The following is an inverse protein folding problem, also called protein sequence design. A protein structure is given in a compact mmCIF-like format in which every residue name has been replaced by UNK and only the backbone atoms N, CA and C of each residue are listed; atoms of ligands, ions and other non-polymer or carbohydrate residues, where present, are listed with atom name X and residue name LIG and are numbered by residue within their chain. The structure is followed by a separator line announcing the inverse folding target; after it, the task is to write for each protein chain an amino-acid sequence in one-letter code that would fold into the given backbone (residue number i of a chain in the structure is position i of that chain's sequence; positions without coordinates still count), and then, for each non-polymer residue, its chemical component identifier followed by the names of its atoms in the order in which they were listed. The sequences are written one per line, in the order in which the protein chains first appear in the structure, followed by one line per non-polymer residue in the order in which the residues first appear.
data_IF_214232921630
#
_entry.id   IF_214232921630
#
_cell.length_a   1.000
_cell.length_b   1.000
_cell.length_c   1.000
_cell.angle_alpha   90.00
_cell.angle_beta   90.00
_cell.angle_gamma   90.00
#
_symmetry.space_group_name_H-M   'P 1'
#
loop_
_entity.id
_entity.type
_entity.pdbx_description
1 polymer ?
#
# COMPACT_ATOMS: atom_id res chain seq x y z
N UNK A 1 7.21 35.23 -89.16
CA UNK A 1 8.28 35.57 -89.07
C UNK A 1 9.15 35.41 -88.07
N UNK A 2 9.94 34.26 -88.35
CA UNK A 2 10.87 33.96 -86.82
C UNK A 2 10.06 32.31 -86.45
N UNK A 3 10.60 31.34 -86.74
CA UNK A 3 10.03 30.42 -85.99
C UNK A 3 11.53 30.32 -84.28
N UNK A 4 10.74 29.48 -83.23
CA UNK A 4 11.91 28.95 -82.33
C UNK A 4 12.34 27.99 -82.47
N UNK A 5 13.08 27.20 -82.04
CA UNK A 5 13.56 25.60 -82.21
C UNK A 5 13.29 25.31 -80.72
N UNK A 6 13.34 23.74 -80.99
CA UNK A 6 12.88 22.48 -80.37
C UNK A 6 13.99 22.28 -79.58
N UNK A 7 14.52 22.31 -77.98
CA UNK A 7 14.90 21.74 -77.26
C UNK A 7 14.42 20.53 -76.28
N UNK A 8 15.14 19.02 -77.08
CA UNK A 8 14.35 18.28 -76.08
C UNK A 8 15.02 17.82 -75.33
N UNK A 9 15.24 18.32 -73.46
CA UNK A 9 15.73 18.38 -72.02
C UNK A 9 15.48 16.45 -71.90
N UNK A 10 16.10 15.34 -71.52
CA UNK A 10 16.48 14.33 -71.20
C UNK A 10 16.63 14.17 -69.56
N UNK A 11 15.10 14.17 -69.30
CA UNK A 11 15.38 13.74 -67.81
C UNK A 11 15.72 12.44 -67.22
N UNK A 12 16.75 12.94 -66.35
CA UNK A 12 17.22 11.28 -65.43
C UNK A 12 16.71 11.21 -64.17
N UNK A 13 15.96 10.53 -64.42
CA UNK A 13 15.36 10.05 -62.59
C UNK A 13 16.00 9.77 -62.19
N UNK A 14 16.56 9.87 -60.63
CA UNK A 14 17.67 9.45 -59.60
C UNK A 14 16.99 8.62 -58.81
N UNK A 15 16.28 7.38 -59.34
CA UNK A 15 15.51 6.99 -57.88
C UNK A 15 16.94 6.44 -56.34
N UNK A 16 16.05 7.15 -55.65
CA UNK A 16 16.95 6.58 -54.03
C UNK A 16 15.81 5.69 -53.78
N UNK A 17 16.68 4.57 -53.51
CA UNK A 17 16.54 3.31 -52.35
C UNK A 17 16.48 3.96 -51.05
N UNK A 18 15.93 4.45 -50.27
CA UNK A 18 15.43 4.47 -48.82
C UNK A 18 15.23 2.91 -48.19
N UNK A 19 16.21 2.33 -47.85
CA UNK A 19 17.03 1.12 -46.55
C UNK A 19 16.13 1.41 -45.66
N UNK A 20 15.23 1.02 -45.20
CA UNK A 20 14.20 1.48 -43.93
C UNK A 20 14.49 0.16 -43.28
N UNK A 21 15.62 0.63 -42.35
CA UNK A 21 15.97 0.41 -40.74
C UNK A 21 14.59 -0.52 -40.39
N UNK A 22 14.27 -1.76 -40.22
CA UNK A 22 13.07 -1.93 -39.21
C UNK A 22 13.80 -2.49 -38.05
N UNK A 23 13.69 -1.41 -37.15
CA UNK A 23 13.78 -1.45 -35.32
C UNK A 23 13.23 -2.50 -34.63
N UNK A 24 13.20 -3.64 -35.00
CA UNK A 24 12.12 -4.71 -33.89
C UNK A 24 12.26 -4.18 -32.39
N UNK A 25 11.24 -3.60 -32.11
CA UNK A 25 11.51 -3.59 -30.50
C UNK A 25 11.42 -4.56 -30.23
N UNK A 26 12.20 -4.73 -28.49
CA UNK A 26 12.38 -6.22 -27.79
C UNK A 26 10.91 -6.07 -27.67
N UNK A 27 10.81 -7.52 -27.93
CA UNK A 27 9.45 -8.12 -27.20
C UNK A 27 9.82 -7.88 -25.73
N UNK A 28 8.80 -7.41 -25.13
CA UNK A 28 8.32 -7.41 -23.31
C UNK A 28 8.33 -8.37 -23.46
N UNK A 29 9.08 -9.03 -22.18
CA UNK A 29 8.95 -10.17 -21.45
C UNK A 29 7.74 -10.49 -20.85
N UNK A 30 6.91 -11.45 -21.14
CA UNK A 30 5.83 -11.41 -20.13
C UNK A 30 6.43 -11.82 -18.58
N UNK A 31 5.72 -11.09 -17.93
CA UNK A 31 6.07 -11.02 -16.23
C UNK A 31 5.71 -12.32 -16.34
N UNK A 32 6.97 -12.95 -14.71
CA UNK A 32 6.67 -14.72 -14.58
C UNK A 32 4.66 -14.96 -14.03
N UNK A 33 4.37 -15.78 -14.73
CA UNK A 33 3.00 -16.20 -14.38
C UNK A 33 3.81 -16.59 -12.94
N UNK A 34 3.01 -16.57 -11.86
CA UNK A 34 2.93 -16.69 -10.39
C UNK A 34 1.65 -18.04 -10.00
N UNK A 35 2.13 -18.90 -9.41
CA UNK A 35 1.53 -19.73 -8.96
C UNK A 35 -0.19 -19.40 -8.20
N UNK A 36 -1.08 -19.25 -8.44
CA UNK A 36 -2.02 -18.54 -7.51
C UNK A 36 -2.39 -19.27 -6.27
N UNK A 37 -2.50 -18.85 -4.81
CA UNK A 37 -2.04 -19.44 -3.59
C UNK A 37 -3.91 -20.02 -2.99
N UNK A 38 -3.82 -21.00 -2.82
CA UNK A 38 -5.12 -21.56 -1.91
C UNK A 38 -5.57 -20.64 -1.35
N UNK A 39 -7.23 -19.40 -1.15
CA UNK A 39 -6.84 -19.05 -0.39
C UNK A 39 -8.57 -19.76 0.90
N UNK A 40 -8.54 -19.73 1.77
CA UNK A 40 -9.38 -20.32 3.06
C UNK A 40 -9.63 -19.14 3.70
N UNK A 41 -11.23 -19.04 4.55
CA UNK A 41 -11.64 -18.29 5.31
C UNK A 41 -10.65 -18.24 6.52
N UNK A 42 -10.64 -17.41 7.64
CA UNK A 42 -9.95 -17.33 8.99
C UNK A 42 -10.99 -16.91 10.31
N UNK A 43 -11.70 -16.62 9.54
CA UNK A 43 -12.82 -15.70 10.29
C UNK A 43 -13.69 -14.69 9.55
N UNK A 44 -15.05 -14.45 10.13
CA UNK A 44 -15.83 -13.70 9.57
C UNK A 44 -16.87 -12.87 10.57
N UNK A 45 -17.80 -11.97 10.46
CA UNK A 45 -18.91 -11.21 10.98
C UNK A 45 -18.35 -10.28 11.89
N UNK A 46 -16.90 -9.16 11.71
CA UNK A 46 -16.61 -8.10 11.44
C UNK A 46 -16.94 -6.88 11.05
N UNK A 47 -17.06 -6.13 11.10
CA UNK A 47 -17.57 -4.73 10.83
C UNK A 47 -15.98 -4.50 9.89
N UNK A 48 -16.23 -3.20 9.01
CA UNK A 48 -15.21 -3.52 7.92
C UNK A 48 -13.57 -3.28 8.59
N UNK A 49 -13.09 -4.31 7.65
CA UNK A 49 -11.61 -4.38 8.37
C UNK A 49 -10.60 -3.74 7.54
N UNK A 50 -9.78 -3.04 8.10
CA UNK A 50 -8.74 -1.96 7.67
C UNK A 50 -7.40 -2.54 7.64
N UNK A 51 -6.96 -2.55 8.20
CA UNK A 51 -5.76 -3.39 8.67
C UNK A 51 -5.13 -4.16 9.63
N UNK A 52 -4.23 -4.99 9.66
CA UNK A 52 -4.27 -6.14 10.38
C UNK A 52 -2.55 -6.24 10.59
N UNK A 53 -2.22 -6.70 11.73
CA UNK A 53 -0.79 -7.06 12.58
C UNK A 53 -0.86 -8.04 13.56
N UNK A 54 0.61 -8.72 13.63
CA UNK A 54 0.88 -9.63 14.35
C UNK A 54 1.18 -9.33 15.48
N UNK A 55 1.34 -9.68 16.36
CA UNK A 55 1.85 -9.07 17.95
C UNK A 55 2.91 -10.14 18.44
N UNK A 56 4.46 -10.36 19.02
CA UNK A 56 4.67 -11.53 19.69
C UNK A 56 4.01 -12.37 20.94
N UNK A 57 2.72 -11.76 20.95
CA UNK A 57 1.81 -12.50 22.09
C UNK A 57 0.62 -13.54 21.49
N UNK A 58 1.72 -13.80 20.21
CA UNK A 58 0.29 -14.48 19.07
C UNK A 58 -0.58 -14.38 18.51
N UNK A 59 -1.19 -12.78 18.76
CA UNK A 59 -2.35 -12.36 18.53
C UNK A 59 -2.27 -11.40 17.53
N UNK A 60 -3.49 -11.80 16.44
CA UNK A 60 -3.64 -10.92 15.47
C UNK A 60 -4.58 -9.85 15.61
N UNK A 61 -4.25 -8.35 15.80
CA UNK A 61 -4.71 -7.40 15.67
C UNK A 61 -5.25 -6.78 14.62
N UNK A 62 -6.72 -6.24 14.79
CA UNK A 62 -7.30 -5.96 13.39
C UNK A 62 -8.07 -4.89 14.01
N UNK A 63 -7.82 -3.22 12.79
CA UNK A 63 -8.36 -2.12 12.87
C UNK A 63 -9.71 -2.34 12.02
N UNK A 64 -11.12 -1.92 13.02
CA UNK A 64 -12.37 -2.34 12.67
C UNK A 64 -12.84 -1.10 12.40
N UNK A 65 -12.98 -0.49 11.18
CA UNK A 65 -13.87 0.89 11.04
C UNK A 65 -15.12 0.92 11.11
N UNK A 66 -16.00 1.50 11.54
CA UNK A 66 -17.46 2.01 11.35
C UNK A 66 -17.93 2.85 10.44
N UNK A 67 -19.15 3.00 9.29
CA UNK A 67 -19.28 3.80 8.68
C UNK A 67 -19.88 4.99 9.52
N UNK A 68 -20.71 4.33 10.37
CA UNK A 68 -21.11 5.67 11.32
C UNK A 68 -20.84 5.24 12.76
N UNK A 69 -19.63 6.58 13.51
CA UNK A 69 -19.76 6.05 14.57
C UNK A 69 -18.24 5.60 15.24
N UNK A 70 -17.67 5.06 16.42
CA UNK A 70 -16.37 4.86 16.45
C UNK A 70 -16.18 3.46 15.89
N UNK A 71 -15.09 3.38 15.31
CA UNK A 71 -14.28 1.74 15.08
C UNK A 71 -13.86 1.00 16.57
N UNK A 72 -12.87 0.28 16.34
CA UNK A 72 -12.03 -0.50 17.08
C UNK A 72 -11.35 -1.00 17.08
N UNK A 73 -10.20 -1.32 18.08
CA UNK A 73 -8.87 -2.26 17.41
C UNK A 73 -9.63 -3.87 17.76
N UNK A 74 -9.96 -5.12 17.12
CA UNK A 74 -10.48 -6.22 17.86
C UNK A 74 -8.96 -7.11 18.03
N UNK A 75 -9.56 -8.17 18.50
CA UNK A 75 -7.91 -9.26 18.77
C UNK A 75 -8.50 -10.80 18.89
N UNK A 76 -7.40 -11.41 17.69
CA UNK A 76 -8.52 -12.74 16.90
C UNK A 76 -6.87 -13.43 17.23
N UNK A 77 -7.06 -14.22 18.53
CA UNK A 77 -6.12 -15.67 18.64
C UNK A 77 -5.99 -16.35 17.70
N UNK A 78 -4.83 -17.19 17.78
CA UNK A 78 -4.76 -19.06 16.78
C UNK A 78 -5.71 -19.82 16.63
N UNK A 79 -6.43 -20.15 17.99
CA UNK A 79 -7.61 -20.62 17.95
C UNK A 79 -9.06 -20.03 18.03
N UNK A 80 -8.73 -18.68 17.37
CA UNK A 80 -10.36 -18.34 16.91
C UNK A 80 -10.93 -17.95 17.95
N UNK A 81 -10.21 -17.52 19.28
CA UNK A 81 -11.11 -16.13 20.16
C UNK A 81 -11.14 -15.07 19.92
N UNK A 82 -11.74 -14.77 20.21
CA UNK A 82 -12.33 -12.82 19.58
C UNK A 82 -12.55 -12.28 21.18
N UNK A 83 -11.49 -10.66 21.01
CA UNK A 83 -11.95 -10.41 22.03
C UNK A 83 -11.36 -8.30 21.46
N UNK A 84 -12.30 -7.87 22.24
CA UNK A 84 -11.86 -5.92 21.43
C UNK A 84 -10.53 -5.69 22.48
N UNK A 85 -9.15 -5.55 22.06
CA UNK A 85 -8.18 -4.75 22.92
C UNK A 85 -8.58 -3.81 22.71
N UNK A 86 -8.94 -2.24 22.23
CA UNK A 86 -9.14 -1.05 22.36
C UNK A 86 -10.60 -0.71 21.80
N UNK A 87 -11.43 -0.01 22.42
CA UNK A 87 -12.66 0.08 22.12
C UNK A 87 -12.85 1.94 21.71
N UNK A 88 -14.16 2.32 21.24
CA UNK A 88 -14.42 3.66 20.72
C UNK A 88 -12.77 4.64 20.62
N UNK A 89 -12.51 3.39 19.32
CA UNK A 89 -11.64 4.07 18.14
C UNK A 89 -11.97 4.98 17.06
N UNK A 90 -11.49 6.12 16.74
CA UNK A 90 -12.35 7.03 15.88
C UNK A 90 -11.60 6.88 14.43
N UNK A 91 -12.14 6.32 13.30
CA UNK A 91 -11.74 5.90 12.29
C UNK A 91 -10.52 5.05 12.06
N UNK A 92 -10.08 3.74 12.81
CA UNK A 92 -9.07 2.96 12.87
C UNK A 92 -8.55 2.97 11.76
N UNK A 93 -7.07 3.31 11.13
CA UNK A 93 -6.16 2.84 9.85
C UNK A 93 -4.97 1.70 10.39
N UNK A 94 -4.26 2.18 9.88
CA UNK A 94 -2.98 1.13 10.12
C UNK A 94 -2.25 0.87 11.53
N UNK A 95 -2.06 -0.62 10.86
CA UNK A 95 -1.21 -0.51 12.72
C UNK A 95 0.17 -1.31 12.93
N UNK A 96 0.82 -1.26 13.85
CA UNK A 96 2.07 -1.67 14.07
C UNK A 96 2.88 -2.17 15.46
N UNK A 97 3.58 -3.41 15.70
CA UNK A 97 3.26 -3.67 16.58
C UNK A 97 4.98 -3.44 16.70
N UNK A 98 5.57 -3.32 17.76
CA UNK A 98 6.99 -3.29 18.27
C UNK A 98 7.34 -3.97 19.72
N UNK A 99 7.54 -4.64 19.86
CA UNK A 99 7.51 -6.01 21.16
C UNK A 99 6.32 -5.84 21.77
N UNK A 100 6.36 -5.15 23.26
CA UNK A 100 5.02 -4.91 23.92
C UNK A 100 4.10 -3.48 23.85
N UNK A 101 4.18 -3.05 22.72
CA UNK A 101 3.50 -1.70 22.40
C UNK A 101 2.88 -2.12 21.17
N UNK A 102 1.37 -2.17 20.91
CA UNK A 102 0.90 -1.86 19.60
C UNK A 102 0.39 0.02 19.52
N UNK A 103 0.94 0.22 18.39
CA UNK A 103 0.76 1.67 17.32
C UNK A 103 -0.72 1.83 16.48
N UNK A 104 -1.16 2.37 16.76
CA UNK A 104 -2.61 2.76 15.56
C UNK A 104 -2.66 4.16 15.47
N UNK A 105 -3.24 3.98 14.17
CA UNK A 105 -3.77 5.51 13.76
C UNK A 105 -5.16 5.59 13.91
N UNK A 106 -5.34 6.81 14.30
CA UNK A 106 -7.42 7.31 14.61
C UNK A 106 -7.39 8.36 13.58
N UNK A 107 -8.67 8.50 12.87
CA UNK A 107 -8.87 9.78 12.56
C UNK A 107 -8.58 9.35 11.02
N UNK A 108 -8.12 8.32 10.16
CA UNK A 108 -8.62 8.14 8.98
C UNK A 108 -9.90 8.18 8.48
N UNK A 109 -10.47 9.04 8.64
CA UNK A 109 -12.05 9.52 8.25
C UNK A 109 -12.07 10.43 6.62
N UNK A 110 -12.65 10.04 5.90
CA UNK A 110 -12.86 10.92 4.40
C UNK A 110 -13.64 12.49 4.66
N UNK A 111 -13.86 12.57 5.80
CA UNK A 111 -14.14 13.99 6.18
C UNK A 111 -12.88 14.56 6.45
N UNK A 112 -12.44 14.46 7.30
CA UNK A 112 -11.12 14.88 8.08
C UNK A 112 -9.70 14.94 6.34
N UNK A 113 -9.70 13.86 5.65
CA UNK A 113 -9.07 14.17 4.13
C UNK A 113 -9.54 15.13 3.46
N UNK A 114 -10.95 15.11 2.84
CA UNK A 114 -11.87 16.27 2.51
C UNK A 114 -11.57 17.40 2.98
N UNK A 115 -11.79 17.70 4.18
CA UNK A 115 -11.69 19.49 4.69
C UNK A 115 -10.49 19.75 6.04
N UNK A 116 -9.01 18.77 5.50
CA UNK A 116 -7.86 19.03 5.94
C UNK A 116 -8.50 19.34 7.90
N UNK A 117 -8.88 18.22 8.24
CA UNK A 117 -9.16 18.24 9.55
C UNK A 117 -7.82 17.68 10.16
N UNK A 118 -6.93 18.28 11.32
CA UNK A 118 -5.85 17.83 11.84
C UNK A 118 -6.53 17.38 13.05
N UNK A 119 -7.32 16.19 13.19
CA UNK A 119 -7.78 15.54 14.54
C UNK A 119 -7.63 14.39 14.36
N UNK A 120 -6.59 13.34 13.32
CA UNK A 120 -6.20 12.20 13.60
C UNK A 120 -5.03 12.27 14.43
N UNK A 121 -4.40 11.02 15.28
CA UNK A 121 -3.50 10.53 15.85
C UNK A 121 -2.85 9.33 15.85
N UNK A 122 -1.60 8.91 16.28
CA UNK A 122 -0.95 8.18 16.10
C UNK A 122 -1.25 7.54 18.02
N UNK A 123 -2.04 6.42 18.18
CA UNK A 123 -1.88 6.25 19.33
C UNK A 123 -1.28 4.96 20.00
N UNK A 124 -1.05 4.64 21.09
CA UNK A 124 -0.15 3.06 21.71
C UNK A 124 -0.96 2.55 22.62
N UNK A 125 -1.26 1.24 22.68
CA UNK A 125 -1.48 0.41 23.58
C UNK A 125 -0.30 -0.93 23.91
N UNK A 126 0.10 -0.24 25.79
CA UNK A 126 0.75 -1.02 26.13
C UNK A 126 -0.03 -2.75 26.27
N UNK A 127 0.47 -3.74 25.39
CA UNK A 127 0.23 -5.14 25.47
C UNK A 127 0.05 -5.96 26.71
N UNK A 128 0.72 -5.52 27.44
CA UNK A 128 1.40 -6.04 29.14
C UNK A 128 0.14 -5.52 29.72
N UNK A 129 -0.10 -3.88 30.32
CA UNK A 129 -0.74 -3.26 31.00
C UNK A 129 -2.42 -3.12 30.55
N UNK A 130 -2.66 -2.80 29.09
CA UNK A 130 -3.85 -2.48 28.57
C UNK A 130 -3.59 -0.75 28.68
N UNK A 131 -2.81 -0.44 29.05
CA UNK A 131 -2.36 1.48 29.00
C UNK A 131 -2.57 1.84 27.30
N UNK A 132 -3.33 2.91 27.49
CA UNK A 132 -3.54 3.77 26.22
C UNK A 132 -3.26 4.94 26.48
N UNK A 133 -2.61 5.24 25.57
CA UNK A 133 -1.89 6.85 25.16
C UNK A 133 -2.28 7.70 23.49
N UNK A 134 -1.99 8.35 23.71
CA UNK A 134 -1.46 9.49 22.35
C UNK A 134 -0.30 9.45 22.44
N UNK A 135 0.41 9.21 20.95
CA UNK A 135 1.94 9.04 20.93
C UNK A 135 2.67 10.45 20.06
N UNK A 136 1.71 10.48 19.14
CA UNK A 136 1.44 11.90 18.39
C UNK A 136 -0.25 12.30 17.78
N UNK A 137 -0.38 13.65 17.66
CA UNK A 137 -1.29 14.41 17.45
C UNK A 137 -1.01 15.01 16.13
N UNK A 138 -2.31 15.59 15.96
CA UNK A 138 -2.25 16.72 14.61
C UNK A 138 -2.22 16.08 13.06
N UNK A 139 -2.28 14.87 13.05
CA UNK A 139 -2.00 14.38 11.55
C UNK A 139 -3.73 14.35 11.35
N UNK A 140 -3.57 15.08 9.60
CA UNK A 140 -4.59 14.55 9.10
C UNK A 140 -5.10 13.19 8.19
N UNK A 141 -6.10 12.69 8.32
CA UNK A 141 -6.63 11.13 7.90
C UNK A 141 -5.25 10.24 7.62
N UNK A 142 -4.49 9.78 9.31
CA UNK A 142 -3.46 9.00 8.67
C UNK A 142 -3.87 7.87 8.69
N UNK A 143 -3.62 7.40 6.91
CA UNK A 143 -4.13 6.15 6.89
C UNK A 143 -3.50 4.61 7.34
N UNK A 144 -2.48 4.26 6.16
CA UNK A 144 -1.51 3.18 6.27
C UNK A 144 -0.49 3.78 7.87
N UNK A 145 0.25 3.10 8.10
CA UNK A 145 1.30 3.10 9.38
C UNK A 145 2.51 2.00 9.20
N UNK A 146 3.68 2.82 9.40
CA UNK A 146 4.77 1.65 8.80
C UNK A 146 5.77 2.35 10.07
N UNK A 147 6.87 1.34 10.55
CA UNK A 147 7.78 2.11 11.64
C UNK A 147 9.37 1.17 11.07
N UNK A 148 10.23 2.64 11.38
CA UNK A 148 11.33 1.71 11.49
C UNK A 148 12.52 1.47 12.33
N UNK A 149 13.29 0.74 12.06
CA UNK A 149 13.95 0.09 13.29
C UNK A 149 14.51 1.21 14.42
N UNK A 150 15.01 2.74 13.96
CA UNK A 150 15.29 3.45 14.54
C UNK A 150 13.73 4.03 15.04
N UNK A 151 12.77 3.85 15.18
CA UNK A 151 11.76 3.95 15.99
C UNK A 151 10.60 5.11 15.36
N UNK A 152 11.30 5.61 14.43
CA UNK A 152 10.29 7.11 13.46
C UNK A 152 9.16 5.85 12.71
N UNK A 153 8.20 6.57 12.94
CA UNK A 153 6.85 6.04 12.17
C UNK A 153 6.73 6.72 11.05
N UNK A 154 5.86 6.15 10.03
CA UNK A 154 5.35 6.66 9.12
C UNK A 154 3.77 6.70 8.48
N UNK A 155 3.33 7.51 8.27
CA UNK A 155 1.66 7.44 7.82
C UNK A 155 1.69 8.27 6.45
N UNK A 156 0.69 7.31 5.97
CA UNK A 156 0.24 8.27 4.40
C UNK A 156 -1.29 8.86 5.11
N UNK A 157 -1.62 9.85 3.39
CA UNK A 157 -2.59 10.25 3.27
C UNK A 157 -2.84 9.89 1.95
N UNK A 158 -4.15 9.47 1.49
CA UNK A 158 -5.14 9.07 0.42
C UNK A 158 -5.91 10.03 -0.10
N UNK A 159 -6.29 11.03 0.43
CA UNK A 159 -7.15 12.07 0.17
C UNK A 159 -7.09 13.74 0.32
N UNK A 160 -7.88 14.50 -0.11
CA UNK A 160 -8.02 16.06 0.02
C UNK A 160 -6.18 16.78 -0.76
N UNK A 161 -6.74 17.83 -0.32
CA UNK A 161 -5.77 18.93 -1.15
C UNK A 161 -4.08 18.64 -0.84
N UNK A 162 -3.82 18.07 0.13
CA UNK A 162 -2.51 17.72 0.77
C UNK A 162 -2.00 15.91 0.80
N UNK A 163 -2.63 15.12 -0.04
CA UNK A 163 -1.81 13.69 -0.10
C UNK A 163 -0.68 13.73 0.12
N UNK A 164 0.08 12.27 0.76
CA UNK A 164 1.53 12.26 0.28
C UNK A 164 1.77 11.60 1.83
N UNK A 165 2.91 11.52 2.62
CA UNK A 165 3.56 10.95 3.38
C UNK A 165 4.29 12.10 4.68
N UNK A 166 3.51 11.58 5.88
CA UNK A 166 4.34 12.37 6.87
C UNK A 166 5.53 11.45 7.89
N UNK A 167 6.20 11.76 8.38
CA UNK A 167 6.77 11.43 9.49
C UNK A 167 6.71 11.65 10.88
N UNK A 168 6.78 10.66 11.31
CA UNK A 168 6.49 11.15 13.32
C UNK A 168 7.58 10.68 13.37
N UNK A 169 9.08 11.38 14.23
CA UNK A 169 10.30 11.14 15.09
C UNK A 169 9.90 10.45 16.32
N UNK A 170 10.68 9.28 16.16
CA UNK A 170 10.93 8.83 17.68
C UNK A 170 11.45 9.29 18.68
N UNK A 171 11.90 10.46 18.67
CA UNK A 171 12.19 11.72 19.41
C UNK A 171 11.20 12.22 20.29
N UNK A 172 10.94 12.38 21.79
CA UNK A 172 10.17 13.44 22.00
C UNK A 172 10.46 14.74 21.85
N UNK A 173 9.75 15.65 21.28
CA UNK A 173 7.89 15.47 21.40
C UNK A 173 7.83 15.41 19.67
N UNK A 174 7.22 13.79 19.84
CA UNK A 174 6.42 13.15 18.18
C UNK A 174 5.81 14.41 17.80
N UNK A 175 6.42 15.12 17.41
CA UNK A 175 5.41 16.37 16.50
C UNK A 175 5.88 15.62 14.42
N UNK A 176 4.25 15.38 14.12
CA UNK A 176 4.74 14.65 12.66
C UNK A 176 4.69 16.39 12.22
N UNK A 177 5.88 15.53 10.66
CA UNK A 177 6.05 16.57 9.88
C UNK A 177 5.67 15.76 8.32
N UNK A 178 5.51 16.88 7.36
CA UNK A 178 4.95 16.49 6.09
C UNK A 178 6.33 16.01 5.42
N UNK A 179 6.80 15.23 4.57
CA UNK A 179 7.56 14.84 3.66
C UNK A 179 7.53 14.73 2.60
N UNK A 180 6.70 14.45 2.16
CA UNK A 180 6.01 14.26 0.55
C UNK A 180 4.76 14.68 0.85
N UNK A 181 4.48 15.32 -0.90
CA UNK A 181 2.94 15.68 -1.03
C UNK A 181 2.85 15.31 -2.56
N UNK A 182 3.71 14.54 -2.93
CA UNK A 182 3.65 14.27 -4.81
C UNK A 182 3.69 12.93 -4.97
N UNK A 183 3.04 11.73 -4.27
CA UNK A 183 2.61 10.56 -3.88
C UNK A 183 1.44 10.17 -4.57
N UNK A 184 0.76 11.32 -5.00
CA UNK A 184 -0.63 10.62 -5.60
C UNK A 184 -1.41 10.85 -4.13
N UNK A 185 -2.45 9.58 -4.31
CA UNK A 185 -3.63 9.08 -3.11
C UNK A 185 -2.69 8.02 -2.60
N UNK A 186 -1.59 8.27 -1.68
CA UNK A 186 -0.51 7.78 -0.91
C UNK A 186 -1.61 6.39 0.56
N UNK A 187 -1.46 5.56 -0.07
CA UNK A 187 -2.40 4.67 1.21
C UNK A 187 -1.37 3.71 1.71
N UNK A 188 -1.65 2.47 1.08
CA UNK A 188 -0.79 1.35 1.97
C UNK A 188 0.90 2.05 1.76
N UNK A 189 1.84 1.14 3.15
CA UNK A 189 2.92 1.62 3.10
C UNK A 189 3.44 0.38 3.90
N UNK A 190 4.96 -0.21 3.53
CA UNK A 190 5.54 -0.87 4.06
C UNK A 190 6.98 -0.31 4.18
N UNK A 191 8.01 -1.37 5.25
CA UNK A 191 9.41 -0.89 4.98
C UNK A 191 10.01 -2.01 5.00
N UNK A 192 10.90 -1.73 4.35
CA UNK A 192 12.34 -3.45 5.06
C UNK A 192 13.39 -2.74 4.22
N UNK A 193 13.85 -3.18 5.69
CA UNK A 193 15.46 -2.20 5.71
C UNK A 193 15.65 -0.99 5.69
N UNK A 194 16.74 -0.08 4.74
CA UNK A 194 16.62 0.87 4.22
C UNK A 194 15.31 1.38 3.18
N UNK A 195 14.45 1.08 2.85
CA UNK A 195 13.57 1.23 1.74
C UNK A 195 11.66 1.49 2.45
N UNK A 196 11.72 2.54 2.29
CA UNK A 196 9.94 2.69 2.25
C UNK A 196 9.26 2.83 1.16
N UNK A 197 8.07 1.45 1.36
CA UNK A 197 7.67 1.89 0.03
C UNK A 197 6.19 2.27 0.27
N UNK A 198 5.33 3.07 -0.60
CA UNK A 198 4.36 3.65 -0.68
C UNK A 198 3.56 3.61 -1.87
N UNK A 199 2.04 2.83 -1.74
CA UNK A 199 1.50 2.20 -2.59
C UNK A 199 0.71 3.52 -3.16
N UNK A 200 -0.32 3.93 -4.38
CA UNK A 200 -1.54 4.99 -4.28
C UNK A 200 -2.34 4.25 -5.02
N UNK A 201 -3.63 4.66 -4.57
CA UNK A 201 -4.78 4.31 -4.51
C UNK A 201 -5.89 4.46 -5.86
N UNK A 202 -5.93 5.87 -6.21
CA UNK A 202 -6.89 6.11 -7.49
C UNK A 202 -6.08 6.78 -8.64
N UNK A 203 -4.71 7.15 -8.22
CA UNK A 203 -4.03 7.29 -9.63
C UNK A 203 -4.41 6.40 -11.03
N UNK A 204 -4.99 6.95 -11.73
CA UNK A 204 -4.57 6.25 -13.46
C UNK A 204 -3.60 5.34 -13.67
N UNK A 205 -2.74 5.80 -13.55
CA UNK A 205 -1.15 4.62 -13.49
C UNK A 205 -0.93 4.32 -11.81
N UNK A 206 -1.45 3.15 -11.67
CA UNK A 206 -0.90 2.56 -10.38
C UNK A 206 0.76 2.15 -9.88
N UNK A 207 1.11 2.99 -9.14
CA UNK A 207 2.46 2.99 -8.59
C UNK A 207 2.95 2.22 -7.11
N UNK A 208 4.13 1.86 -7.03
CA UNK A 208 4.75 1.67 -5.73
C UNK A 208 5.51 2.82 -6.15
N UNK A 209 5.81 3.53 -4.95
CA UNK A 209 6.84 4.22 -5.08
C UNK A 209 7.91 4.12 -3.83
N UNK A 210 9.12 3.59 -4.36
CA UNK A 210 9.99 3.61 -3.41
C UNK A 210 11.02 4.39 -3.37
N UNK A 211 11.42 4.59 -1.86
CA UNK A 211 11.87 6.10 -1.30
C UNK A 211 12.98 5.39 -0.35
N UNK A 212 14.33 5.89 0.09
CA UNK A 212 14.73 5.86 0.92
C UNK A 212 14.46 6.44 2.53
N UNK A 213 14.65 5.60 3.51
CA UNK A 213 13.81 5.78 5.27
C UNK A 213 14.77 6.77 4.92
N UNK A 214 16.31 7.09 5.20
CA UNK A 214 16.68 7.90 6.04
C UNK A 214 16.74 9.10 4.97
N UNK A 215 16.50 9.15 3.54
CA UNK A 215 16.25 10.52 3.07
C UNK A 215 15.27 10.25 2.07
N UNK A 216 13.75 10.41 2.90
CA UNK A 216 12.21 10.12 2.60
C UNK A 216 12.16 11.30 1.72
N UNK A 217 12.36 12.48 1.93
CA UNK A 217 12.55 13.83 0.62
C UNK A 217 13.02 13.47 -0.69
N UNK A 218 14.35 12.73 -0.42
CA UNK A 218 14.71 12.55 -1.78
C UNK A 218 14.43 12.06 -2.72
N UNK A 219 15.30 11.42 -3.71
CA UNK A 219 15.05 10.53 -4.97
C UNK A 219 14.16 9.49 -4.39
N UNK A 220 13.30 9.46 -5.68
CA UNK A 220 12.23 8.46 -5.80
C UNK A 220 12.19 7.34 -6.84
N UNK A 221 12.26 5.91 -6.73
CA UNK A 221 12.05 4.99 -7.48
C UNK A 221 10.69 4.41 -7.77
N UNK A 222 9.95 4.86 -8.96
CA UNK A 222 9.04 4.55 -9.16
C UNK A 222 8.79 2.87 -9.56
N UNK A 223 7.59 2.20 -9.25
CA UNK A 223 7.80 0.87 -9.28
C UNK A 223 6.14 0.57 -10.07
N UNK A 224 5.75 0.52 -11.37
CA UNK A 224 4.60 0.59 -12.25
C UNK A 224 3.81 -0.70 -11.36
N UNK A 225 2.72 -0.70 -11.30
CA UNK A 225 2.08 -1.95 -10.66
C UNK A 225 0.77 -2.15 -11.91
N UNK A 226 0.67 -3.43 -11.76
CA UNK A 226 -1.04 -3.46 -12.67
C UNK A 226 -1.80 -3.36 -12.29
N UNK A 227 -2.62 -2.38 -13.22
CA UNK A 227 -4.41 -2.07 -13.13
C UNK A 227 -4.63 -0.59 -12.95
N UNK A 228 -5.84 0.13 -13.02
CA UNK A 228 -6.36 0.87 -13.44
C UNK A 228 -6.56 1.87 -12.08
N UNK A 229 -6.08 2.20 -11.51
CA UNK A 229 -6.34 3.06 -10.20
C UNK A 229 -8.24 2.60 -9.62
N UNK A 230 -8.75 3.87 -10.12
CA UNK A 230 -10.36 3.83 -9.51
C UNK A 230 -11.29 2.13 -9.83
N UNK A 231 -10.43 1.35 -10.50
CA UNK A 231 -11.20 0.33 -10.47
C UNK A 231 -10.78 -0.98 -10.10
N UNK A 232 -9.04 -0.76 -9.17
CA UNK A 232 -8.37 -2.03 -9.24
C UNK A 232 -8.48 -1.11 -7.33
N UNK A 233 -8.28 0.47 -6.74
CA UNK A 233 -7.86 0.73 -5.70
C UNK A 233 -7.15 -0.49 -5.01
N UNK A 234 -5.31 0.17 -5.44
CA UNK A 234 -4.61 -0.53 -4.26
C UNK A 234 -4.56 0.26 -3.03
N UNK A 235 -4.58 -1.04 -2.34
CA UNK A 235 -4.98 -0.52 -1.01
C UNK A 235 -3.83 -0.99 0.21
N UNK A 236 -3.18 -1.27 1.30
CA UNK A 236 -2.32 -2.12 2.35
C UNK A 236 -1.10 -3.04 1.53
N UNK A 237 0.13 -2.71 1.63
CA UNK A 237 0.82 -3.97 1.53
C UNK A 237 2.02 -4.42 2.60
N UNK A 238 2.64 -5.43 2.58
CA UNK A 238 3.56 -5.99 3.32
C UNK A 238 4.67 -6.04 2.41
N UNK A 239 6.22 -5.91 3.40
CA UNK A 239 6.97 -7.20 2.35
C UNK A 239 7.31 -8.75 2.55
N UNK A 240 7.56 -9.49 2.33
CA UNK A 240 7.10 -10.50 2.33
C UNK A 240 8.88 -11.46 2.96
N UNK A 241 8.79 -12.48 3.46
CA UNK A 241 10.14 -13.11 3.90
C UNK A 241 11.01 -12.99 2.62
N UNK A 242 10.55 -13.55 1.38
CA UNK A 242 11.24 -13.59 0.15
C UNK A 242 11.59 -12.09 -0.59
N UNK A 243 11.87 -11.10 0.03
CA UNK A 243 11.46 -9.73 0.00
C UNK A 243 11.20 -9.00 -1.01
N UNK A 244 9.66 -9.85 -1.26
CA UNK A 244 8.65 -9.25 -2.27
C UNK A 244 7.80 -8.55 -1.35
N UNK A 245 7.77 -7.09 -2.39
CA UNK A 245 5.93 -6.81 -1.73
C UNK A 245 4.66 -7.20 -2.09
N UNK A 246 3.81 -7.46 -1.80
CA UNK A 246 2.45 -7.92 -1.78
C UNK A 246 1.34 -6.88 -1.33
N UNK A 247 0.73 -6.66 -2.30
CA UNK A 247 -0.38 -5.63 -2.39
C UNK A 247 -1.74 -5.95 -2.11
N UNK A 248 -2.38 -5.51 -1.40
CA UNK A 248 -4.06 -5.93 -1.57
C UNK A 248 -4.70 -4.63 -2.80
N UNK A 249 -4.94 -5.19 -3.46
CA UNK A 249 -5.98 -4.61 -4.46
C UNK A 249 -7.57 -4.45 -4.09
N UNK A 250 -8.35 -3.97 -3.50
CA UNK A 250 -9.15 -3.38 -2.76
C UNK A 250 -10.42 -4.10 -3.74
N UNK A 251 -10.72 -3.05 -4.63
CA UNK A 251 -12.02 -3.64 -5.62
C UNK A 251 -11.70 -4.20 -6.78
N UNK A 252 -10.70 -4.73 -7.13
CA UNK A 252 -9.80 -6.38 -7.99
C UNK A 252 -10.29 -7.07 -7.26
N UNK A 253 -9.87 -7.08 -5.93
CA UNK A 253 -10.20 -8.76 -4.60
C UNK A 253 -9.20 -9.56 -4.97
N UNK A 254 -8.14 -8.85 -4.93
CA UNK A 254 -7.07 -9.57 -5.36
C UNK A 254 -5.63 -9.25 -4.52
N UNK A 255 -4.92 -10.13 -4.14
CA UNK A 255 -3.34 -9.75 -3.99
C UNK A 255 -2.43 -9.85 -5.16
N UNK A 256 -1.59 -8.91 -5.56
CA UNK A 256 -0.50 -9.10 -6.09
C UNK A 256 0.96 -9.04 -4.93
N UNK A 257 1.83 -9.60 -6.02
CA UNK A 257 3.38 -9.92 -5.48
C UNK A 257 4.22 -9.37 -6.46
N UNK A 258 4.88 -8.46 -6.09
CA UNK A 258 5.51 -7.11 -6.91
C UNK A 258 6.73 -7.21 -6.71
N UNK A 259 7.86 -7.33 -7.24
CA UNK A 259 9.19 -7.15 -7.08
C UNK A 259 9.81 -6.37 -6.87
N UNK A 260 10.31 -5.71 -6.01
CA UNK A 260 10.35 -4.14 -5.52
C UNK A 260 12.39 -4.01 -6.46
N UNK A 261 12.84 -4.81 -6.90
CA UNK A 261 13.78 -4.27 -8.19
C UNK A 261 13.62 -4.28 -8.86
N UNK A 262 12.50 -4.90 -9.94
CA UNK A 262 12.26 -4.70 -11.80
C UNK A 262 10.85 -3.91 -11.64
N UNK A 263 9.92 -3.98 -10.58
CA UNK A 263 8.85 -3.72 -10.80
C UNK A 263 7.75 -4.70 -11.29
N UNK A 264 8.12 -5.47 -11.66
CA UNK A 264 7.11 -6.92 -12.17
C UNK A 264 6.41 -7.84 -11.15
N UNK A 265 4.92 -7.80 -11.60
CA UNK A 265 3.90 -7.98 -11.09
C UNK A 265 3.50 -9.35 -11.01
N UNK A 266 2.88 -10.30 -10.51
CA UNK A 266 1.97 -10.94 -10.93
C UNK A 266 0.69 -11.34 -9.69
N UNK A 267 -0.35 -12.43 -10.10
CA UNK A 267 -1.45 -12.02 -8.81
C UNK A 267 -1.31 -13.80 -7.86
N UNK A 268 -0.60 -13.35 -6.73
CA UNK A 268 -0.86 -14.53 -6.70
C UNK A 268 -2.61 -15.15 -5.48
N UNK A 269 -3.18 -14.19 -5.29
CA UNK A 269 -4.42 -14.94 -4.99
C UNK A 269 -5.72 -13.61 -5.73
N UNK A 270 -6.79 -14.33 -5.78
CA UNK A 270 -7.76 -13.85 -6.14
C UNK A 270 -9.31 -14.26 -5.12
N UNK A 271 -10.35 -14.20 -5.75
CA UNK A 271 -11.64 -14.08 -4.75
C UNK A 271 -11.47 -13.52 -3.61
N UNK A 272 -11.00 -12.23 -2.72
CA UNK A 272 -10.68 -11.50 -2.05
C UNK A 272 -11.38 -10.33 -1.73
N UNK A 273 -12.71 -10.61 -1.92
CA UNK A 273 -13.77 -8.80 -2.32
C UNK A 273 -12.79 -7.86 -1.18
N UNK A 274 -13.55 -7.08 -1.87
CA UNK A 274 -12.69 -5.74 -0.61
C UNK A 274 -11.71 -5.44 0.25
N UNK A 275 -10.59 -6.64 -0.14
CA UNK A 275 -9.33 -6.93 0.36
C UNK A 275 -8.44 -5.19 0.84
N UNK A 276 -8.42 -5.45 2.06
CA UNK A 276 -7.58 -4.12 2.76
C UNK A 276 -6.16 -3.84 2.61
N UNK A 277 -5.81 -5.12 3.98
CA UNK A 277 -4.32 -5.11 3.90
C UNK A 277 -3.71 -6.56 3.98
N UNK A 278 -2.78 -6.89 3.80
CA UNK A 278 -2.25 -8.20 3.80
C UNK A 278 -1.47 -7.96 4.80
N UNK A 279 -0.63 -9.64 5.42
CA UNK A 279 0.64 -9.49 6.41
C UNK A 279 0.86 -10.68 6.66
N UNK A 280 2.24 -11.37 6.43
CA UNK A 280 2.48 -12.46 6.82
C UNK A 280 2.28 -12.59 8.15
N UNK A 281 2.06 -14.55 8.56
CA UNK A 281 1.43 -14.80 9.89
C UNK A 281 2.88 -14.80 10.99
N UNK A 282 2.84 -13.99 11.99
CA UNK A 282 3.59 -13.89 12.90
C UNK A 282 3.48 -15.18 13.58
N UNK A 283 4.34 -14.66 15.48
CA UNK A 283 4.40 -16.04 16.44
C UNK A 283 3.12 -16.86 16.89
N UNK A 284 2.60 -18.00 16.33
CA UNK A 284 1.65 -18.88 16.98
C UNK A 284 0.50 -18.69 15.71
N UNK A 285 0.80 -18.02 14.16
CA UNK A 285 0.06 -18.46 13.13
C UNK A 285 1.39 -18.84 11.83
N UNK A 286 0.94 -19.13 10.72
CA UNK A 286 1.44 -19.77 9.53
C UNK A 286 2.27 -18.83 9.24
N UNK A 287 3.68 -18.78 9.73
CA UNK A 287 4.55 -18.08 8.96
C UNK A 287 5.00 -18.19 7.82
N UNK A 288 4.47 -19.16 6.82
CA UNK A 288 4.20 -19.17 5.46
C UNK A 288 3.49 -18.18 4.53
N UNK A 289 2.55 -18.21 5.36
CA UNK A 289 1.16 -17.88 4.66
C UNK A 289 1.08 -16.12 4.68
N UNK A 290 0.16 -15.83 3.86
CA UNK A 290 -0.12 -14.02 4.24
C UNK A 290 -1.78 -14.60 4.61
N UNK A 291 -1.87 -13.18 5.44
CA UNK A 291 -3.29 -12.96 5.79
C UNK A 291 -4.12 -11.57 5.33
N UNK A 292 -4.74 -11.66 4.90
CA UNK A 292 -5.67 -10.50 4.61
C UNK A 292 -7.27 -10.44 4.75
N UNK A 293 -6.78 -8.98 5.35
CA UNK A 293 -8.61 -8.30 5.85
C UNK A 293 -9.17 -7.97 4.79
N UNK A 294 -10.26 -7.87 4.80
CA UNK A 294 -11.39 -7.38 3.95
C UNK A 294 -12.76 -6.14 4.45
N UNK A 295 -13.26 -5.35 3.65
CA UNK A 295 -13.98 -4.15 4.08
C UNK A 295 -15.59 -5.53 4.13
N UNK A 296 -15.46 -6.43 3.76
CA UNK A 296 -16.90 -7.44 4.16
C UNK A 296 -16.77 -7.94 5.59
N UNK A 297 -15.31 -7.48 5.98
CA UNK A 297 -15.70 -8.24 7.52
C UNK A 297 -15.08 -9.37 7.73
N UNK A 298 -14.36 -10.11 6.65
CA UNK A 298 -13.48 -11.13 6.85
C UNK A 298 -11.86 -10.99 7.00
N UNK A 299 -11.27 -12.12 7.72
CA UNK A 299 -10.31 -12.50 7.21
C UNK A 299 -9.96 -13.52 6.64
N UNK A 300 -9.03 -13.31 5.60
CA UNK A 300 -9.02 -15.07 4.59
C UNK A 300 -6.70 -15.33 4.74
N UNK A 301 -6.93 -16.63 4.84
CA UNK A 301 -5.37 -17.21 4.61
C UNK A 301 -5.16 -17.44 3.17
N UNK A 302 -4.14 -16.93 2.69
CA UNK A 302 -3.70 -17.57 1.54
C UNK A 302 -2.73 -18.18 1.39
N UNK A 303 -2.54 -19.56 1.13
CA UNK A 303 -1.25 -20.94 1.53
C UNK A 303 -0.77 -20.96 -0.15
N UNK A 304 0.68 -20.48 -0.47
CA UNK A 304 1.39 -21.23 -1.68
C UNK A 304 1.16 -22.70 -2.18
#
# INVERSE_FOLDING_TARGET
MWTPDTMVGAAVAAGTLAAGLLVTAPAASAAPACTEWTVSTVATGYGMLENLVFGDNSTMYLSETAPLGPGRIQALSPDGVRSVAVDDVRSPGGLVVDGSVLYFTTGNGTAAGLFDIPDGTVDTLDLVSGARSTYAAGLVMPNGLARTDDGALFTTRNLGLTTGLTVVPSASPHVPSVVRTDLGTANGIAVDADALYVADTFEPSLRITALDVDDPAGPARILPVDGFGPFTASDDMTVGPDGMIYLAQNLAGRVLRVDPATGDSCVVGTGIPLTSSVEFGGLGWDENSLYATSFDGSVRKLTP
#
